data_IF_761829342987
#
_entry.id   IF_761829342987
#
_cell.length_a   1.000
_cell.length_b   1.000
_cell.length_c   1.000
_cell.angle_alpha   90.00
_cell.angle_beta   90.00
_cell.angle_gamma   90.00
#
_symmetry.space_group_name_H-M   'P 1'
#
loop_
_entity.id
_entity.type
_entity.pdbx_description
1 polymer ?
#
# COMPACT_ATOMS: atom_id res chain seq x y z
N UNK A 1 -31.61 -6.84 -6.52
CA UNK A 1 -31.07 -6.20 -5.30
C UNK A 1 -30.09 -5.55 -4.82
N UNK A 2 -30.51 -4.02 -4.54
CA UNK A 2 -29.17 -3.33 -4.13
C UNK A 2 -28.10 -4.39 -3.40
N UNK A 3 -26.97 -4.33 -3.51
CA UNK A 3 -25.93 -4.55 -2.59
C UNK A 3 -26.04 -3.77 -1.03
N UNK A 4 -26.09 -3.90 0.40
CA UNK A 4 -26.49 -3.06 1.35
C UNK A 4 -24.93 -2.21 1.12
N UNK A 5 -25.52 -0.88 0.84
CA UNK A 5 -23.86 -0.16 1.15
C UNK A 5 -23.28 0.14 2.81
N UNK A 6 -22.89 -0.68 3.01
CA UNK A 6 -21.97 -0.37 4.31
C UNK A 6 -21.46 0.46 4.49
N UNK A 7 -22.11 1.57 5.34
CA UNK A 7 -21.34 2.46 5.59
C UNK A 7 -21.14 2.63 6.54
N UNK A 8 -20.02 2.47 6.84
CA UNK A 8 -18.91 2.25 8.21
C UNK A 8 -18.70 3.47 9.10
N UNK A 9 -19.24 3.69 10.32
CA UNK A 9 -18.88 4.54 11.00
C UNK A 9 -17.72 5.67 10.53
N UNK A 10 -17.76 6.69 11.30
CA UNK A 10 -16.34 7.51 10.78
C UNK A 10 -15.21 6.99 12.06
N UNK A 11 -14.37 6.44 11.18
CA UNK A 11 -13.22 5.87 11.93
C UNK A 11 -13.21 4.62 12.20
N UNK A 12 -14.40 3.84 11.52
CA UNK A 12 -14.15 2.67 11.18
C UNK A 12 -13.66 1.84 9.80
N UNK A 13 -12.89 1.26 9.39
CA UNK A 13 -12.14 0.76 7.91
C UNK A 13 -13.24 -0.63 7.65
N UNK A 14 -13.53 0.17 6.61
CA UNK A 14 -15.06 -0.08 5.55
C UNK A 14 -13.96 -1.42 4.92
N UNK A 15 -12.90 -1.04 4.32
CA UNK A 15 -11.98 -2.46 3.77
C UNK A 15 -11.68 -3.58 4.15
N UNK A 16 -11.76 -3.13 6.04
CA UNK A 16 -11.63 -4.26 7.15
C UNK A 16 -13.62 -5.07 7.44
N UNK A 17 -14.50 -4.36 7.47
CA UNK A 17 -15.65 -4.68 7.18
C UNK A 17 -16.05 -5.73 5.80
N UNK A 18 -15.55 -5.22 5.13
CA UNK A 18 -16.12 -6.16 4.03
C UNK A 18 -15.33 -7.34 3.81
N UNK A 19 -14.00 -7.49 4.16
CA UNK A 19 -13.02 -8.19 4.31
C UNK A 19 -13.17 -9.55 5.42
N UNK A 20 -13.65 -9.19 6.98
CA UNK A 20 -13.42 -9.79 8.04
C UNK A 20 -14.81 -9.92 9.03
N UNK A 21 -15.47 -8.77 8.45
CA UNK A 21 -16.97 -8.49 9.00
C UNK A 21 -16.50 -7.60 10.46
N UNK A 22 -15.37 -6.86 10.68
CA UNK A 22 -15.00 -5.95 11.46
C UNK A 22 -14.17 -5.58 11.22
N UNK A 23 -13.67 -4.28 12.08
CA UNK A 23 -12.39 -3.60 12.19
C UNK A 23 -12.33 -3.45 14.17
N UNK A 24 -10.81 -3.06 14.11
CA UNK A 24 -10.28 -2.11 15.43
C UNK A 24 -11.32 -1.39 16.18
N UNK A 25 -11.78 -0.72 15.64
CA UNK A 25 -12.58 0.48 16.19
C UNK A 25 -14.21 -0.61 16.53
N UNK A 26 -14.63 -1.54 16.06
CA UNK A 26 -15.67 -2.29 16.58
C UNK A 26 -15.71 -2.30 18.02
N UNK A 27 -16.19 -2.29 19.12
CA UNK A 27 -16.78 -2.46 20.68
C UNK A 27 -16.23 -3.83 20.65
N UNK A 28 -15.05 -4.41 21.54
CA UNK A 28 -14.38 -5.56 21.91
C UNK A 28 -13.47 -5.97 20.52
N UNK A 29 -13.18 -5.05 19.96
CA UNK A 29 -12.33 -5.61 18.90
C UNK A 29 -10.92 -4.64 18.94
N UNK A 30 -9.76 -5.13 18.66
CA UNK A 30 -8.32 -4.44 18.84
C UNK A 30 -7.47 -4.62 17.98
N UNK A 31 -6.71 -3.59 17.48
CA UNK A 31 -5.76 -3.30 16.01
C UNK A 31 -4.96 -4.61 16.03
N UNK A 32 -4.41 -5.25 16.95
CA UNK A 32 -3.50 -6.51 16.87
C UNK A 32 -4.68 -7.98 16.34
N UNK A 33 -5.94 -7.65 16.92
CA UNK A 33 -6.58 -8.83 16.11
C UNK A 33 -7.13 -8.78 14.31
N UNK A 34 -7.32 -7.25 14.42
CA UNK A 34 -7.76 -6.96 13.17
C UNK A 34 -6.23 -6.95 12.19
N UNK A 35 -5.52 -6.54 12.52
CA UNK A 35 -3.87 -6.85 11.91
C UNK A 35 -3.49 -8.70 11.91
N UNK A 36 -3.94 -9.33 12.55
CA UNK A 36 -3.71 -10.76 12.66
C UNK A 36 -4.84 -11.04 11.58
N UNK A 37 -6.34 -10.81 11.28
CA UNK A 37 -7.12 -11.16 10.58
C UNK A 37 -6.50 -10.78 8.84
N UNK A 38 -5.77 -9.62 9.19
CA UNK A 38 -5.09 -9.79 7.80
C UNK A 38 -3.96 -10.28 7.15
N UNK A 39 -2.90 -10.71 8.18
CA UNK A 39 -1.98 -11.45 8.39
C UNK A 39 -2.40 -12.76 7.61
N UNK A 40 -3.95 -13.51 8.61
CA UNK A 40 -4.22 -15.11 8.22
C UNK A 40 -4.62 -14.98 6.36
N UNK A 41 -5.23 -13.87 6.30
CA UNK A 41 -5.93 -13.42 4.89
C UNK A 41 -5.18 -13.62 4.04
N UNK A 42 -3.76 -13.30 4.10
CA UNK A 42 -2.59 -12.74 3.05
C UNK A 42 -1.70 -13.75 2.99
N UNK A 43 -1.83 -14.66 3.98
CA UNK A 43 -1.23 -16.14 3.95
C UNK A 43 -1.89 -16.67 3.04
N UNK A 44 -3.14 -17.14 3.82
CA UNK A 44 -4.07 -18.14 2.88
C UNK A 44 -4.00 -17.80 1.03
N UNK A 45 -4.07 -16.20 0.73
CA UNK A 45 -4.12 -15.53 -0.45
C UNK A 45 -2.42 -16.73 -1.23
N UNK A 46 -1.92 -16.71 -0.53
CA UNK A 46 -0.33 -17.03 -0.86
C UNK A 46 -0.07 -18.80 -1.13
N UNK A 47 -1.07 -19.47 -0.34
CA UNK A 47 -1.11 -20.74 -0.12
C UNK A 47 -1.91 -21.36 -0.75
N UNK A 48 -3.48 -20.58 -1.65
CA UNK A 48 -4.15 -21.06 -2.77
C UNK A 48 -3.04 -20.06 -4.44
N UNK A 49 -2.55 -19.24 -4.29
CA UNK A 49 -2.33 -19.08 -5.35
C UNK A 49 -0.42 -19.61 -5.65
N UNK A 50 -1.09 -20.87 -5.27
CA UNK A 50 0.23 -21.95 -5.18
C UNK A 50 1.46 -21.58 -6.49
N UNK A 51 2.65 -21.54 -5.79
CA UNK A 51 4.08 -21.88 -6.75
C UNK A 51 3.50 -22.94 -7.63
N UNK A 52 3.19 -22.55 -9.12
CA UNK A 52 3.39 -24.17 -9.83
C UNK A 52 4.05 -25.07 -10.50
N UNK A 53 5.49 -24.42 -9.61
CA UNK A 53 6.96 -25.31 -10.18
C UNK A 53 7.09 -25.69 -8.12
N UNK A 54 6.20 -26.86 -7.84
CA UNK A 54 6.29 -27.20 -6.36
C UNK A 54 8.10 -27.82 -6.29
N UNK A 55 8.96 -26.90 -6.11
CA UNK A 55 10.05 -27.23 -5.04
C UNK A 55 9.82 -26.33 -3.95
N UNK A 56 9.83 -26.70 -2.52
CA UNK A 56 9.99 -26.15 -1.49
C UNK A 56 10.75 -25.07 -0.90
N UNK A 57 11.18 -24.01 -1.40
CA UNK A 57 12.11 -22.98 -1.50
C UNK A 57 10.29 -21.30 -1.77
N UNK A 58 9.46 -21.03 -0.77
CA UNK A 58 8.60 -20.13 -0.32
C UNK A 58 9.14 -18.85 -1.59
N UNK A 59 9.41 -19.00 -2.54
CA UNK A 59 10.03 -17.71 -2.83
C UNK A 59 8.61 -16.57 -2.87
N UNK A 60 9.22 -15.41 -1.84
CA UNK A 60 8.97 -14.31 -1.24
C UNK A 60 8.62 -13.69 -2.44
N UNK A 61 6.94 -13.14 -2.75
CA UNK A 61 6.62 -13.20 -3.90
C UNK A 61 7.59 -11.40 -4.42
N UNK A 62 7.97 -10.81 -5.27
CA UNK A 62 8.59 -9.88 -5.43
C UNK A 62 7.65 -8.78 -4.81
N UNK A 63 7.50 -7.91 -3.83
CA UNK A 63 6.30 -7.09 -3.46
C UNK A 63 7.17 -5.51 -4.33
N UNK A 64 6.20 -5.09 -4.99
CA UNK A 64 6.34 -3.66 -5.35
C UNK A 64 5.75 -3.12 -4.12
N UNK A 65 6.39 -2.11 -4.24
CA UNK A 65 6.07 -0.68 -2.90
C UNK A 65 6.29 0.97 -3.67
N UNK A 66 5.37 1.59 -3.63
CA UNK A 66 5.47 3.03 -3.84
C UNK A 66 5.44 3.91 -2.91
N UNK A 67 6.60 4.69 -2.15
CA UNK A 67 6.55 5.57 -1.28
C UNK A 67 6.32 6.98 -1.55
N UNK A 68 5.50 7.84 -1.13
CA UNK A 68 4.98 8.58 -1.67
C UNK A 68 5.12 10.31 -1.14
N UNK A 69 5.48 11.10 -1.45
CA UNK A 69 5.14 12.35 -0.97
C UNK A 69 4.77 13.81 -1.91
N UNK A 70 4.74 14.56 -0.90
CA UNK A 70 4.33 16.34 -1.42
C UNK A 70 5.17 17.07 -1.41
N UNK A 71 5.73 18.10 -2.23
CA UNK A 71 6.80 19.42 -1.44
C UNK A 71 6.45 20.30 -2.77
N UNK A 72 7.06 21.46 -2.50
CA UNK A 72 7.19 22.45 -3.09
C UNK A 72 7.75 22.47 -4.31
N UNK A 73 7.64 23.15 -5.49
CA UNK A 73 7.84 22.92 -6.45
C UNK A 73 9.31 23.94 -6.69
N UNK A 74 10.64 23.71 -6.96
CA UNK A 74 11.38 24.68 -7.47
C UNK A 74 11.49 25.35 -8.50
N UNK A 75 10.59 25.35 -9.60
CA UNK A 75 10.28 26.16 -10.77
C UNK A 75 8.80 27.37 -10.51
N UNK A 76 7.98 26.78 -9.95
CA UNK A 76 6.98 27.87 -9.80
C UNK A 76 6.89 28.13 -8.54
N UNK A 77 7.57 27.30 -7.41
CA UNK A 77 7.28 27.70 -6.44
C UNK A 77 5.95 27.25 -5.55
N UNK A 78 5.34 26.25 -6.12
CA UNK A 78 3.61 26.09 -5.94
C UNK A 78 3.86 25.06 -4.78
N UNK A 79 3.56 25.34 -3.33
CA UNK A 79 3.35 24.57 -2.48
C UNK A 79 2.48 23.09 -2.68
N UNK A 80 3.07 22.01 -2.44
CA UNK A 80 2.49 20.50 -2.32
C UNK A 80 2.21 19.92 -3.55
N UNK A 81 2.71 20.99 -4.77
CA UNK A 81 2.61 20.48 -6.25
C UNK A 81 3.33 19.81 -7.16
N UNK A 82 4.80 19.12 -6.11
CA UNK A 82 5.45 18.26 -6.67
C UNK A 82 5.12 16.87 -5.61
N UNK A 83 4.70 15.50 -6.80
CA UNK A 83 4.95 14.62 -6.38
C UNK A 83 5.83 14.24 -6.30
N UNK A 84 6.29 13.37 -5.24
CA UNK A 84 7.89 12.95 -5.33
C UNK A 84 7.34 11.24 -5.62
N UNK A 85 7.78 10.44 -6.10
CA UNK A 85 7.57 9.41 -5.38
C UNK A 85 8.57 7.96 -6.15
N UNK A 86 9.26 7.41 -4.73
CA UNK A 86 9.80 6.07 -4.82
C UNK A 86 9.63 4.93 -5.12
N UNK A 87 9.84 3.94 -6.17
CA UNK A 87 9.73 2.78 -6.27
C UNK A 87 10.69 1.50 -5.70
N UNK A 88 10.18 0.69 -4.91
CA UNK A 88 10.74 -0.30 -3.85
C UNK A 88 10.19 -1.35 -4.25
N UNK A 89 11.22 -2.35 -4.39
CA UNK A 89 10.73 -3.97 -4.50
C UNK A 89 11.60 -4.30 -3.40
N UNK A 90 10.67 -5.50 -3.14
CA UNK A 90 11.39 -6.21 -1.59
C UNK A 90 11.67 -7.34 -2.53
N UNK A 91 12.68 -7.82 -2.11
CA UNK A 91 13.31 -9.51 -2.39
C UNK A 91 13.53 -10.16 -1.01
N UNK A 92 14.11 -11.39 -1.09
CA UNK A 92 14.73 -12.05 -0.14
C UNK A 92 16.10 -11.94 1.03
N UNK A 93 17.04 -10.88 -0.27
CA UNK A 93 18.00 -10.41 0.65
C UNK A 93 17.53 -9.03 0.98
N UNK A 94 16.58 -7.75 0.77
CA UNK A 94 16.58 -6.72 0.53
C UNK A 94 15.63 -6.14 0.17
N UNK A 95 15.56 -4.74 0.40
CA UNK A 95 14.43 -3.98 0.03
C UNK A 95 15.56 -2.97 -1.07
N UNK A 96 14.83 -2.67 -2.51
CA UNK A 96 15.58 -2.21 -3.40
C UNK A 96 14.91 -0.90 -4.07
N UNK A 97 15.79 0.02 -4.05
CA UNK A 97 14.74 1.31 -4.90
C UNK A 97 15.43 1.12 -6.90
N UNK A 98 14.10 1.31 -6.86
CA UNK A 98 14.42 1.01 -8.55
C UNK A 98 13.99 1.60 -9.80
N UNK A 99 13.18 2.68 -8.46
CA UNK A 99 13.15 3.94 -9.65
C UNK A 99 12.39 5.40 -8.62
N UNK A 100 12.87 6.10 -8.96
CA UNK A 100 12.31 7.40 -8.82
C UNK A 100 11.82 8.51 -9.79
N UNK A 101 10.69 8.97 -9.08
CA UNK A 101 10.31 9.99 -10.06
C UNK A 101 9.67 11.34 -9.76
N UNK A 102 9.60 12.18 -9.71
CA UNK A 102 8.81 13.39 -9.58
C UNK A 102 8.56 14.24 -10.47
N UNK A 103 7.37 14.78 -10.19
CA UNK A 103 6.32 15.72 -11.60
C UNK A 103 5.41 16.68 -10.70
N UNK A 104 5.32 17.72 -11.32
CA UNK A 104 5.06 19.26 -10.69
C UNK A 104 3.28 19.24 -11.70
N UNK A 105 2.52 18.93 -10.84
CA UNK A 105 0.97 19.05 -11.24
C UNK A 105 0.47 20.37 -11.55
N UNK A 106 1.27 21.57 -11.09
CA UNK A 106 1.11 22.94 -11.72
C UNK A 106 2.14 23.37 -12.66
N UNK A 107 3.15 22.61 -12.77
CA UNK A 107 3.79 23.03 -13.97
C UNK A 107 3.53 22.06 -15.52
N UNK A 108 2.98 20.92 -14.82
CA UNK A 108 2.40 19.91 -15.88
C UNK A 108 4.59 19.45 -16.38
N UNK A 109 5.20 19.36 -15.89
CA UNK A 109 6.90 19.00 -15.92
C UNK A 109 7.17 17.61 -14.99
N UNK A 110 8.28 16.91 -15.31
CA UNK A 110 9.47 16.84 -14.86
C UNK A 110 9.81 17.14 -14.06
N UNK A 111 9.91 16.80 -12.82
CA UNK A 111 11.27 17.42 -11.49
C UNK A 111 12.52 16.32 -11.49
N UNK A 112 13.65 16.93 -10.90
CA UNK A 112 14.71 15.80 -10.47
C UNK A 112 13.98 15.36 -9.20
N UNK A 113 13.82 14.19 -8.88
CA UNK A 113 13.34 13.41 -7.91
C UNK A 113 14.43 13.75 -6.32
N UNK A 114 14.07 14.21 -5.36
CA UNK A 114 14.77 14.80 -4.46
C UNK A 114 15.89 13.83 -3.93
N UNK A 115 16.99 13.64 -4.05
CA UNK A 115 17.91 12.83 -3.33
C UNK A 115 17.71 12.66 -2.02
N UNK A 116 16.86 10.97 -1.73
CA UNK A 116 16.81 11.05 -0.12
C UNK A 116 18.11 10.31 0.83
#
# INVERSE_FOLDING_TARGET
MADPVWTAPLGHSIPSHRVHGYCAHCQGRTAAEELAAWQVREQARYETDGDPDGDGDASMPLMGDVSTRTRACPTCGSDGAVLDATFLVTTKAAVHTVGRFAFCFACETPQEAARG
#
